data_IF_052081945425
#
_entry.id   IF_052081945425
#
_cell.length_a   1.000
_cell.length_b   1.000
_cell.length_c   1.000
_cell.angle_alpha   90.00
_cell.angle_beta   90.00
_cell.angle_gamma   90.00
#
_symmetry.space_group_name_H-M   'P 1'
#
loop_
_entity.id
_entity.type
_entity.pdbx_description
1 polymer ?
#
# COMPACT_ATOMS: atom_id res chain seq x y z
N UNK A 1 25.72 -9.27 1.13
CA UNK A 1 26.27 -7.96 1.77
C UNK A 1 25.36 -7.02 0.77
N UNK A 2 25.07 -6.05 1.68
CA UNK A 2 24.33 -5.33 0.99
C UNK A 2 24.73 -3.89 -0.16
N UNK A 3 24.14 -3.75 -0.74
CA UNK A 3 24.39 -2.86 -2.49
C UNK A 3 23.69 -2.59 -3.23
N UNK A 4 23.88 -1.61 -3.89
CA UNK A 4 23.13 -0.68 -4.86
C UNK A 4 22.90 -1.75 -6.04
N UNK A 5 21.99 -2.07 -6.38
CA UNK A 5 21.96 -3.26 -7.21
C UNK A 5 21.57 -2.49 -8.86
N UNK A 6 20.87 -1.26 -8.59
CA UNK A 6 20.93 -0.60 -9.87
C UNK A 6 20.08 0.37 -9.41
N UNK A 7 20.02 1.79 -10.31
CA UNK A 7 19.47 3.11 -10.43
C UNK A 7 19.16 3.90 -11.30
N UNK A 8 18.33 4.93 -11.34
CA UNK A 8 18.13 5.80 -12.46
C UNK A 8 17.84 7.25 -11.94
N UNK A 9 17.58 7.95 -12.88
CA UNK A 9 17.39 9.51 -12.56
C UNK A 9 16.15 9.60 -10.33
N UNK A 10 15.43 9.12 -10.38
CA UNK A 10 14.36 8.43 -9.63
C UNK A 10 13.81 7.46 -8.78
N UNK A 11 15.22 6.68 -8.97
CA UNK A 11 14.74 5.18 -8.32
C UNK A 11 16.03 4.65 -7.95
N UNK A 12 16.47 3.95 -7.05
CA UNK A 12 17.28 2.93 -6.34
C UNK A 12 16.61 2.00 -5.90
N UNK A 13 17.10 1.04 -6.33
CA UNK A 13 17.31 -0.84 -5.76
C UNK A 13 18.30 -0.72 -5.25
N UNK A 14 18.30 -1.68 -3.78
CA UNK A 14 19.22 -2.19 -3.17
C UNK A 14 18.64 -3.57 -3.62
N UNK A 15 19.95 -4.30 -3.53
CA UNK A 15 20.27 -5.97 -2.98
C UNK A 15 20.44 -6.41 -1.68
N UNK A 16 19.53 -7.17 -0.71
CA UNK A 16 19.79 -7.15 0.68
C UNK A 16 18.74 -7.32 1.28
N UNK A 17 19.08 -8.01 2.47
CA UNK A 17 17.41 -7.72 4.00
C UNK A 17 17.45 -5.90 3.72
N UNK A 18 16.29 -5.83 3.84
CA UNK A 18 15.56 -4.54 4.00
C UNK A 18 16.21 -3.84 5.71
N UNK A 19 16.27 -4.80 6.59
CA UNK A 19 16.70 -4.42 7.80
C UNK A 19 17.96 -3.91 7.85
N UNK A 20 19.26 -4.13 7.36
CA UNK A 20 20.49 -4.25 6.86
C UNK A 20 20.11 -2.95 6.35
N UNK A 21 19.80 -2.61 4.50
CA UNK A 21 19.35 -1.90 3.83
C UNK A 21 18.90 -0.57 4.85
N UNK A 22 18.30 -0.90 5.69
CA UNK A 22 17.33 0.60 5.96
C UNK A 22 18.31 1.66 7.12
N UNK A 23 19.73 1.01 7.12
CA UNK A 23 20.76 1.45 7.98
C UNK A 23 21.11 2.55 7.35
N UNK A 24 21.18 2.54 5.69
CA UNK A 24 21.91 3.30 4.99
C UNK A 24 20.89 4.37 4.52
N UNK A 25 19.67 4.24 5.01
CA UNK A 25 18.91 5.31 4.29
C UNK A 25 19.14 6.69 4.77
N UNK A 26 18.96 7.76 4.45
CA UNK A 26 19.05 9.07 5.21
C UNK A 26 17.87 9.44 6.06
N UNK A 27 18.31 9.56 7.66
CA UNK A 27 16.88 9.59 8.51
C UNK A 27 16.32 10.60 7.53
N UNK A 28 14.75 10.10 8.27
CA UNK A 28 13.67 11.58 8.28
C UNK A 28 13.02 11.44 6.78
N UNK A 29 13.82 10.60 5.75
CA UNK A 29 13.63 10.96 4.15
C UNK A 29 12.76 10.18 3.53
N UNK A 30 11.85 9.01 4.05
CA UNK A 30 10.96 8.56 3.42
C UNK A 30 9.57 8.82 3.82
N UNK A 31 8.82 9.53 3.00
CA UNK A 31 7.33 9.86 3.24
C UNK A 31 6.20 8.84 3.57
N UNK A 32 6.69 8.07 2.55
CA UNK A 32 5.73 6.76 2.57
C UNK A 32 6.65 5.10 2.20
N UNK A 33 6.25 4.50 3.30
CA UNK A 33 6.34 2.84 2.91
C UNK A 33 4.76 2.45 2.19
N UNK A 34 5.15 1.68 1.18
CA UNK A 34 3.83 0.84 0.49
C UNK A 34 4.60 -0.55 -0.31
N UNK A 35 4.07 -1.30 0.21
CA UNK A 35 4.43 -2.71 0.56
C UNK A 35 3.62 -3.59 0.68
N UNK A 36 3.66 -4.95 -0.01
CA UNK A 36 3.16 -6.15 -0.21
C UNK A 36 4.37 -7.48 0.19
N UNK A 37 4.47 -7.63 1.99
CA UNK A 37 5.43 -8.60 2.50
C UNK A 37 5.05 -9.68 2.28
N UNK A 38 6.19 -10.84 2.08
CA UNK A 38 5.89 -12.14 2.03
C UNK A 38 4.75 -12.69 2.90
N UNK A 39 4.01 -13.21 2.77
CA UNK A 39 2.42 -13.73 3.48
C UNK A 39 2.80 -14.74 4.52
N UNK A 40 2.54 -14.80 5.33
CA UNK A 40 2.93 -16.09 6.63
C UNK A 40 2.77 -17.60 5.63
N UNK A 41 3.34 -18.17 6.13
CA UNK A 41 3.44 -19.69 5.32
C UNK A 41 3.10 -19.77 3.74
N UNK A 42 2.83 -18.81 3.04
CA UNK A 42 2.82 -18.72 1.59
C UNK A 42 4.32 -18.96 0.77
N UNK A 43 4.12 -19.50 0.06
CA UNK A 43 4.93 -19.83 -1.17
C UNK A 43 6.75 -20.15 -0.30
N UNK A 44 6.71 -20.74 1.07
CA UNK A 44 8.15 -21.30 1.59
C UNK A 44 8.92 -21.56 0.56
N UNK A 45 8.62 -22.27 -0.46
CA UNK A 45 9.74 -22.60 -1.58
C UNK A 45 10.46 -21.75 -2.20
N UNK A 46 9.39 -20.58 -2.45
CA UNK A 46 9.98 -19.35 -2.95
C UNK A 46 10.81 -17.99 -2.17
N UNK A 47 10.16 -17.85 -1.01
CA UNK A 47 10.38 -16.92 0.00
C UNK A 47 10.73 -17.21 1.12
N UNK A 48 11.35 -18.45 1.42
CA UNK A 48 11.51 -19.23 2.46
C UNK A 48 10.42 -18.99 4.16
N UNK A 49 9.42 -18.96 3.31
CA UNK A 49 8.08 -18.72 4.64
C UNK A 49 8.26 -18.81 5.77
N UNK A 50 7.58 -17.27 6.25
CA UNK A 50 7.63 -16.89 7.61
C UNK A 50 6.42 -18.04 8.56
N UNK A 51 6.85 -18.42 9.83
CA UNK A 51 5.46 -19.16 10.42
C UNK A 51 4.27 -18.12 11.10
N UNK A 52 3.93 -18.54 11.06
CA UNK A 52 2.68 -17.78 11.43
C UNK A 52 3.24 -17.47 12.84
N UNK A 53 3.72 -18.15 13.80
CA UNK A 53 3.88 -17.65 14.94
C UNK A 53 5.05 -16.40 15.22
N UNK A 54 5.77 -16.38 14.23
CA UNK A 54 7.07 -15.75 13.91
C UNK A 54 6.85 -14.58 13.30
N UNK A 55 5.87 -13.98 12.64
CA UNK A 55 5.24 -13.43 11.68
C UNK A 55 5.36 -11.99 12.23
N UNK A 56 4.20 -11.57 13.39
CA UNK A 56 4.60 -10.43 14.41
C UNK A 56 5.73 -10.02 14.77
N UNK A 57 6.61 -10.49 15.26
CA UNK A 57 8.23 -10.14 15.45
C UNK A 57 8.79 -9.54 14.67
N UNK A 58 8.68 -10.38 13.27
CA UNK A 58 9.27 -10.28 12.27
C UNK A 58 8.86 -9.18 11.68
N UNK A 59 7.83 -9.31 11.64
CA UNK A 59 7.16 -7.57 10.79
C UNK A 59 7.89 -6.14 12.05
N UNK A 60 7.42 -6.57 13.08
CA UNK A 60 8.13 -5.42 14.34
C UNK A 60 9.51 -5.05 13.69
N UNK A 61 10.15 -6.07 13.89
CA UNK A 61 11.87 -6.21 13.42
C UNK A 61 12.37 -5.10 12.51
N UNK A 62 11.27 -5.34 11.17
CA UNK A 62 11.78 -5.00 10.21
C UNK A 62 11.33 -3.31 9.83
N UNK A 63 10.00 -3.24 10.45
CA UNK A 63 9.49 -1.97 10.97
C UNK A 63 10.47 -0.87 11.52
N UNK A 64 10.88 -1.58 12.85
CA UNK A 64 11.66 -0.89 13.65
C UNK A 64 13.01 -0.72 12.32
N UNK A 65 13.52 -1.38 11.89
CA UNK A 65 14.84 -1.27 11.51
C UNK A 65 14.73 0.22 10.20
N UNK A 66 13.15 0.21 9.55
CA UNK A 66 13.18 0.76 8.49
C UNK A 66 12.89 2.72 9.58
N UNK A 67 12.61 2.45 10.78
CA UNK A 67 11.66 3.42 11.58
C UNK A 67 12.87 5.19 11.53
N UNK A 68 13.89 5.04 11.45
CA UNK A 68 15.18 5.84 11.81
C UNK A 68 14.73 6.45 10.19
N UNK A 69 14.68 6.39 8.94
CA UNK A 69 14.41 6.89 7.98
C UNK A 69 13.28 7.59 7.85
N UNK A 70 11.82 6.92 8.75
CA UNK A 70 10.60 7.58 8.18
C UNK A 70 10.68 8.84 8.67
N UNK A 71 9.92 9.93 7.65
CA UNK A 71 9.68 11.12 8.26
C UNK A 71 8.53 11.18 9.32
N UNK A 72 9.13 12.61 10.06
CA UNK A 72 7.78 12.17 11.02
C UNK A 72 6.76 11.86 10.95
N UNK A 73 5.85 12.55 9.32
CA UNK A 73 4.49 12.72 9.21
C UNK A 73 4.49 11.42 8.01
N UNK A 74 5.44 10.73 8.26
CA UNK A 74 5.61 9.35 7.27
C UNK A 74 4.13 8.07 7.60
N UNK A 75 4.11 7.53 6.79
CA UNK A 75 2.98 6.53 6.67
C UNK A 75 3.64 5.14 6.06
N UNK A 76 3.16 3.83 6.74
CA UNK A 76 2.92 2.99 6.32
C UNK A 76 2.08 1.60 5.80
N UNK A 77 2.00 1.24 4.21
CA UNK A 77 1.01 0.63 3.82
C UNK A 77 1.38 -0.76 4.08
N UNK A 78 0.93 -1.84 4.50
CA UNK A 78 0.93 -3.02 4.86
C UNK A 78 -0.18 -3.79 4.08
N UNK A 79 -0.36 -4.25 2.82
CA UNK A 79 -1.19 -4.83 2.41
C UNK A 79 -1.05 -6.50 2.72
N UNK A 80 -2.00 -6.91 3.18
CA UNK A 80 -1.92 -8.22 3.81
C UNK A 80 -3.09 -9.15 3.52
N UNK A 81 -2.84 -10.84 3.59
CA UNK A 81 -4.47 -11.13 3.86
C UNK A 81 -4.03 -12.34 4.80
N UNK A 82 -5.46 -12.86 5.28
CA UNK A 82 -5.09 -14.15 6.37
C UNK A 82 -5.31 -15.71 5.55
N UNK A 83 -4.62 -16.15 6.18
CA UNK A 83 -4.42 -17.66 5.48
C UNK A 83 -5.70 -18.53 6.39
N UNK A 84 -5.70 -19.54 5.60
CA UNK A 84 -6.40 -20.57 6.36
C UNK A 84 -5.34 -21.88 6.60
N UNK A 85 -5.64 -22.07 7.91
CA UNK A 85 -4.79 -23.14 8.41
C UNK A 85 -5.43 -24.13 8.91
N UNK A 86 -5.87 -25.19 8.71
CA UNK A 86 -6.48 -26.68 9.41
C UNK A 86 -8.14 -26.29 9.20
N UNK A 87 -8.95 -25.59 8.33
CA UNK A 87 -9.88 -25.24 7.95
C UNK A 87 -10.63 -23.79 9.11
N UNK A 88 -9.74 -23.37 9.68
CA UNK A 88 -10.04 -22.24 10.09
C UNK A 88 -9.29 -20.74 9.92
N UNK A 89 -9.59 -19.53 9.87
CA UNK A 89 -9.26 -18.29 9.25
C UNK A 89 -7.95 -17.96 10.56
N UNK A 90 -6.94 -17.94 9.95
CA UNK A 90 -5.62 -17.50 10.53
C UNK A 90 -5.62 -15.81 11.06
N UNK A 91 -5.12 -16.11 12.53
CA UNK A 91 -5.27 -14.82 13.48
C UNK A 91 -4.05 -14.43 13.70
N UNK A 92 -3.09 -14.54 12.36
CA UNK A 92 -1.75 -13.88 12.74
C UNK A 92 -1.83 -12.59 12.15
N UNK A 93 -2.79 -12.18 11.60
CA UNK A 93 -2.58 -10.48 11.28
C UNK A 93 -3.40 -9.87 12.28
N UNK A 94 -4.44 -10.22 12.97
CA UNK A 94 -4.25 -9.70 14.33
C UNK A 94 -3.31 -9.73 15.43
N UNK A 95 -2.77 -10.09 15.38
CA UNK A 95 -1.33 -10.15 16.41
C UNK A 95 -0.53 -9.79 16.30
N UNK A 96 -0.35 -9.53 14.75
CA UNK A 96 0.71 -8.09 13.99
C UNK A 96 0.28 -6.96 13.98
N UNK A 97 -1.07 -6.81 13.83
CA UNK A 97 -1.03 -5.01 14.52
C UNK A 97 -0.91 -4.86 15.97
N UNK A 98 -1.42 -5.96 17.04
CA UNK A 98 -1.25 -5.53 18.00
C UNK A 98 0.29 -5.69 18.58
N UNK A 99 0.85 -6.47 17.97
CA UNK A 99 2.31 -6.30 18.34
C UNK A 99 3.23 -4.99 17.24
N UNK A 100 2.86 -4.61 16.26
CA UNK A 100 3.32 -3.45 15.77
C UNK A 100 2.94 -2.54 17.00
N UNK A 101 1.77 -2.28 17.27
CA UNK A 101 1.15 -1.20 17.91
C UNK A 101 2.10 -1.18 19.36
N UNK A 102 2.51 -2.42 19.99
CA UNK A 102 3.06 -2.59 21.16
C UNK A 102 4.48 -1.70 21.21
N UNK A 103 5.12 -2.31 20.21
CA UNK A 103 6.26 -1.50 19.59
C UNK A 103 6.19 0.11 18.90
N UNK A 104 4.99 1.07 19.72
CA UNK A 104 4.66 2.24 19.37
C UNK A 104 4.44 2.84 18.08
N UNK A 105 4.37 1.93 17.22
CA UNK A 105 3.57 2.33 15.91
C UNK A 105 1.67 2.78 16.25
N UNK A 106 1.30 3.94 15.68
CA UNK A 106 0.25 4.26 15.78
C UNK A 106 -0.67 3.61 13.98
N UNK A 107 -1.54 3.05 14.85
CA UNK A 107 -2.23 2.34 14.02
C UNK A 107 -3.15 3.19 12.81
N UNK A 108 -3.61 3.75 12.36
CA UNK A 108 -4.15 5.06 11.65
C UNK A 108 -5.70 4.53 10.77
N UNK A 109 -5.66 3.71 10.18
CA UNK A 109 -6.83 2.75 9.81
C UNK A 109 -6.65 1.51 9.43
N UNK A 110 -7.51 0.64 9.04
CA UNK A 110 -7.90 -0.28 8.21
C UNK A 110 -8.15 -0.50 6.65
N UNK A 111 -7.85 -0.26 5.63
CA UNK A 111 -8.55 -0.11 4.12
C UNK A 111 -8.58 -1.55 3.31
N UNK A 112 -9.42 -1.52 2.95
CA UNK A 112 -9.96 -2.97 2.15
C UNK A 112 -9.74 -2.76 0.62
N UNK A 113 -8.51 -3.45 0.18
CA UNK A 113 -8.62 -3.50 -1.09
C UNK A 113 -9.39 -4.40 -1.70
N UNK A 114 -11.11 -4.06 -2.19
CA UNK A 114 -11.94 -4.52 -2.90
C UNK A 114 -11.35 -5.13 -4.27
N UNK A 115 -11.30 -6.38 -4.72
CA UNK A 115 -11.24 -7.17 -6.13
C UNK A 115 -12.53 -7.72 -6.74
N UNK A 116 -13.41 -6.94 -7.57
CA UNK A 116 -14.38 -7.15 -7.67
C UNK A 116 -14.78 -8.81 -8.70
N UNK A 117 -13.32 -8.51 -9.64
CA UNK A 117 -13.17 -9.70 -10.65
C UNK A 117 -12.36 -10.55 -10.32
N UNK A 118 -12.07 -11.01 -9.27
CA UNK A 118 -11.04 -12.19 -8.11
C UNK A 118 -11.43 -13.19 -8.92
N UNK A 119 -10.55 -14.12 -9.04
CA UNK A 119 -10.99 -15.05 -9.86
C UNK A 119 -11.78 -16.48 -8.79
N UNK A 120 -12.23 -17.47 -9.28
CA UNK A 120 -13.43 -17.85 -8.21
C UNK A 120 -12.51 -19.36 -7.85
N UNK A 121 -11.73 -18.59 -7.31
CA UNK A 121 -10.51 -19.58 -6.75
C UNK A 121 -11.19 -20.23 -5.13
N UNK A 122 -10.66 -21.33 -4.58
CA UNK A 122 -11.37 -21.72 -3.42
C UNK A 122 -12.08 -22.86 -2.95
N UNK A 123 -12.06 -23.03 -2.16
CA UNK A 123 -13.24 -24.03 -1.65
C UNK A 123 -14.72 -23.78 -2.09
N UNK A 124 -15.31 -24.29 -2.33
CA UNK A 124 -16.78 -25.06 -2.90
C UNK A 124 -17.54 -24.63 -2.11
N UNK A 125 -16.84 -24.97 -0.56
CA UNK A 125 -18.01 -24.63 0.90
C UNK A 125 -17.45 -22.83 2.14
N UNK A 126 -16.87 -22.30 0.67
CA UNK A 126 -16.58 -20.91 1.20
C UNK A 126 -16.97 -19.57 0.31
N UNK A 127 -17.59 -18.42 0.64
CA UNK A 127 -17.58 -17.38 0.03
C UNK A 127 -16.06 -17.14 -0.87
N UNK A 128 -15.95 -16.67 -2.11
CA UNK A 128 -15.03 -16.52 -2.63
C UNK A 128 -14.62 -15.01 -1.47
N UNK A 129 -13.10 -15.23 -1.37
CA UNK A 129 -12.37 -14.22 -0.69
C UNK A 129 -12.33 -12.75 -1.87
N UNK A 130 -13.07 -11.80 -1.78
CA UNK A 130 -13.24 -10.92 -2.74
C UNK A 130 -12.27 -9.48 -2.13
N UNK A 131 -11.88 -9.41 -1.14
CA UNK A 131 -10.78 -8.46 -0.53
C UNK A 131 -9.56 -8.85 0.31
N UNK A 132 -8.40 -7.98 -0.11
CA UNK A 132 -7.11 -7.73 1.28
C UNK A 132 -7.28 -6.49 2.04
N UNK A 133 -6.63 -7.05 3.12
CA UNK A 133 -6.42 -5.93 4.21
C UNK A 133 -4.86 -5.11 3.63
N UNK A 134 -5.44 -3.42 3.69
CA UNK A 134 -3.98 -2.91 3.85
C UNK A 134 -3.87 -1.90 5.62
N UNK A 135 -3.32 -2.53 6.05
CA UNK A 135 -2.85 -1.70 7.80
C UNK A 135 -2.28 -0.53 7.42
N UNK A 136 -2.73 0.50 7.72
CA UNK A 136 -2.05 1.90 7.85
C UNK A 136 -1.57 2.29 9.03
N UNK A 137 -0.18 2.27 9.30
CA UNK A 137 0.75 2.88 10.12
C UNK A 137 1.34 3.88 9.92
N UNK A 138 1.51 4.78 11.31
CA UNK A 138 2.61 5.75 10.89
C UNK A 138 3.14 6.02 11.97
N UNK A 139 4.29 6.97 12.29
CA UNK A 139 4.98 7.46 13.15
C UNK A 139 4.27 8.57 14.18
N UNK A 140 3.76 9.45 13.54
CA UNK A 140 3.00 10.08 14.28
C UNK A 140 1.40 10.18 14.15
N UNK A 141 0.36 10.50 15.36
CA UNK A 141 -1.16 10.27 15.46
C UNK A 141 -1.70 11.37 14.25
N UNK A 142 -1.13 12.18 13.25
CA UNK A 142 -1.15 12.72 12.55
C UNK A 142 -0.14 12.71 11.52
N UNK A 143 -0.15 11.61 10.66
CA UNK A 143 0.17 11.69 9.58
C UNK A 143 -0.04 12.41 8.73
N UNK A 144 1.11 12.46 7.13
CA UNK A 144 0.48 13.57 5.68
C UNK A 144 -0.73 12.64 4.75
N UNK A 145 -1.46 13.13 4.92
CA UNK A 145 -2.50 12.56 4.10
C UNK A 145 -3.82 13.25 3.14
N UNK A 146 -3.73 13.19 1.55
CA UNK A 146 -4.54 13.81 0.79
C UNK A 146 -5.77 13.23 0.81
N UNK A 147 -6.93 13.12 1.12
CA UNK A 147 -8.01 12.33 0.85
C UNK A 147 -8.55 12.87 -0.14
N UNK A 148 -8.13 13.47 -0.71
CA UNK A 148 -9.48 14.26 -2.27
C UNK A 148 -8.56 13.14 -3.20
N UNK A 149 -7.19 13.39 -3.18
CA UNK A 149 -6.74 12.97 -4.84
C UNK A 149 -7.09 11.53 -4.74
N UNK A 150 -7.72 10.40 -4.16
CA UNK A 150 -8.24 9.69 -3.96
C UNK A 150 -9.55 9.46 -4.05
N UNK A 151 -10.11 10.57 -3.62
CA UNK A 151 -12.11 10.44 -3.63
C UNK A 151 -12.27 10.72 -5.34
N UNK A 152 -13.46 9.90 -5.29
CA UNK A 152 -14.80 10.12 -6.38
C UNK A 152 -14.97 11.81 -6.80
N UNK A 153 -14.89 12.30 -7.65
CA UNK A 153 -15.96 12.98 -7.85
C UNK A 153 -17.06 12.66 -7.90
N UNK A 154 -17.88 13.56 -6.58
CA UNK A 154 -19.31 12.92 -6.50
C UNK A 154 -19.97 13.33 -7.69
N UNK A 155 -20.59 12.47 -8.77
CA UNK A 155 -21.94 12.90 -9.23
C UNK A 155 -23.01 12.82 -8.33
N UNK A 156 -22.89 14.05 -7.64
CA UNK A 156 -23.93 14.24 -6.29
C UNK A 156 -25.10 14.35 -7.57
N UNK A 157 -25.91 13.04 -7.53
CA UNK A 157 -27.27 13.12 -7.68
C UNK A 157 -28.15 13.89 -6.44
N UNK A 158 -27.64 15.66 -5.97
CA UNK A 158 -28.55 16.42 -5.23
C UNK A 158 -29.80 16.06 -4.69
N UNK A 159 -29.79 14.62 -3.55
CA UNK A 159 -30.75 14.31 -3.15
C UNK A 159 -31.33 15.76 -2.10
N UNK A 160 -31.68 16.56 -2.94
CA UNK A 160 -32.53 17.66 -2.51
C UNK A 160 -33.58 16.89 -1.78
N UNK A 161 -33.62 16.84 -0.04
CA UNK A 161 -34.62 16.48 0.64
C UNK A 161 -35.52 17.40 0.47
N UNK A 162 -36.56 18.06 -0.47
CA UNK A 162 -37.60 18.74 -0.66
C UNK A 162 -38.93 17.55 -0.07
N UNK A 163 -39.20 17.62 1.06
CA UNK A 163 -40.05 16.39 1.36
C UNK A 163 -40.29 16.32 2.76
N UNK A 164 -41.10 16.73 3.65
CA UNK A 164 -41.89 16.18 5.14
C UNK A 164 -41.17 14.29 5.03
N UNK A 165 -39.93 14.49 5.89
CA UNK A 165 -40.01 12.90 6.43
C UNK A 165 -38.55 12.79 7.51
N UNK A 166 -39.40 12.94 8.74
CA UNK A 166 -39.46 12.80 10.04
C UNK A 166 -38.37 11.31 9.75
N UNK A 167 -36.61 12.14 9.94
CA UNK A 167 -36.28 10.82 10.68
C UNK A 167 -35.90 11.34 12.11
N UNK A 168 -35.93 11.39 12.78
CA UNK A 168 -35.48 11.56 13.85
C UNK A 168 -34.31 10.55 14.46
N UNK A 169 -33.89 10.72 14.62
CA UNK A 169 -32.39 9.74 14.98
C UNK A 169 -31.31 9.85 14.27
N UNK A 170 -30.59 10.74 14.86
CA UNK A 170 -28.92 10.34 14.69
C UNK A 170 -28.18 11.99 14.47
N UNK A 171 -28.47 12.85 15.06
CA UNK A 171 -27.74 14.39 15.20
C UNK A 171 -26.65 13.57 15.70
N UNK A 172 -25.65 13.19 14.85
CA UNK A 172 -24.01 13.46 14.90
C UNK A 172 -23.89 14.96 15.13
N UNK A 173 -24.11 15.87 16.59
CA UNK A 173 -23.10 16.43 16.71
C UNK A 173 -21.75 16.53 16.49
N UNK A 174 -21.48 17.04 15.12
CA UNK A 174 -19.87 17.06 15.07
C UNK A 174 -19.66 16.91 13.88
N UNK A 175 -20.51 17.60 12.91
CA UNK A 175 -19.84 17.61 11.40
C UNK A 175 -19.51 19.00 11.59
N UNK A 176 -17.77 18.92 11.86
CA UNK A 176 -17.45 19.98 11.66
C UNK A 176 -17.19 20.39 10.19
N UNK A 177 -17.62 22.15 10.41
CA UNK A 177 -17.40 22.60 8.68
C UNK A 177 -16.41 22.22 7.52
N UNK A 178 -15.44 21.49 8.13
CA UNK A 178 -14.61 21.23 6.94
C UNK A 178 -14.75 19.73 6.16
N UNK A 179 -16.15 19.14 6.31
CA UNK A 179 -16.30 17.73 5.60
C UNK A 179 -16.56 18.58 3.93
N UNK A 180 -16.78 19.39 3.66
CA UNK A 180 -17.32 20.40 2.49
C UNK A 180 -16.37 21.25 2.02
N UNK A 181 -15.23 20.46 1.24
CA UNK A 181 -14.65 21.84 0.21
C UNK A 181 -15.45 21.68 -0.85
N UNK A 182 -16.02 23.01 -1.63
CA UNK A 182 -16.49 23.72 -2.64
C UNK A 182 -15.33 24.00 -3.55
N UNK A 183 -15.52 22.82 -4.28
CA UNK A 183 -14.37 23.17 -5.48
C UNK A 183 -15.30 23.83 -6.61
N UNK A 184 -15.12 24.66 -7.46
CA UNK A 184 -15.56 25.28 -8.88
C UNK A 184 -15.55 24.25 -9.96
N UNK A 185 -16.72 23.40 -9.54
CA UNK A 185 -16.64 22.22 -10.74
C UNK A 185 -17.55 21.01 -10.14
N UNK A 186 -17.43 20.88 -8.97
CA UNK A 186 -17.72 19.63 -8.56
C UNK A 186 -17.50 19.57 -6.47
N UNK A 187 -18.41 18.31 -6.32
CA UNK A 187 -18.00 18.61 -4.37
C UNK A 187 -17.22 16.39 -4.70
N UNK A 188 -15.97 17.38 -4.63
CA UNK A 188 -15.23 16.13 -4.12
C UNK A 188 -14.95 15.73 -2.85
N UNK A 189 -15.52 14.45 -2.62
CA UNK A 189 -15.73 13.40 -1.72
C UNK A 189 -14.83 13.05 -1.18
N UNK A 190 -14.19 12.76 0.28
CA UNK A 190 -13.22 12.21 0.75
C UNK A 190 -12.89 10.83 0.03
N UNK A 191 -11.98 10.28 -0.01
CA UNK A 191 -11.87 8.72 -0.36
C UNK A 191 -12.42 7.99 0.85
N UNK A 192 -13.27 6.36 0.34
CA UNK A 192 -13.22 5.56 1.30
C UNK A 192 -12.32 4.51 1.91
N UNK A 193 -12.35 3.95 3.15
CA UNK A 193 -11.68 3.22 3.25
C UNK A 193 -11.75 1.69 2.37
N UNK A 194 -12.68 1.50 1.37
CA UNK A 194 -13.31 0.64 0.72
C UNK A 194 -12.61 1.08 -0.58
N UNK A 195 -11.41 0.33 -1.41
CA UNK A 195 -11.08 0.86 -2.71
C UNK A 195 -10.81 -0.32 -4.00
N UNK A 196 -11.78 -0.43 -5.06
CA UNK A 196 -11.67 -1.29 -5.95
C UNK A 196 -10.77 -1.29 -6.56
N UNK A 197 -9.87 -2.36 -6.97
CA UNK A 197 -8.64 -2.30 -7.93
C UNK A 197 -8.87 -3.47 -8.77
N UNK A 198 -8.86 -3.68 -9.85
CA UNK A 198 -9.38 -4.94 -10.69
C UNK A 198 -8.26 -5.55 -10.66
N UNK A 199 -7.98 -6.61 -10.25
CA UNK A 199 -7.42 -7.47 -10.15
C UNK A 199 -6.66 -8.01 -11.77
N UNK A 200 -7.41 -8.45 -12.46
CA UNK A 200 -7.38 -9.21 -13.82
C UNK A 200 -6.42 -8.91 -14.91
N UNK A 201 -5.90 -6.83 -14.87
CA UNK A 201 -5.10 -6.58 -15.45
C UNK A 201 -3.41 -6.39 -15.40
N UNK A 202 -3.12 -7.16 -14.76
CA UNK A 202 -1.81 -7.85 -14.93
C UNK A 202 -1.47 -8.23 -16.46
N UNK A 203 -0.65 -7.37 -16.83
CA UNK A 203 -0.12 -7.66 -18.18
C UNK A 203 0.99 -8.94 -17.69
N UNK A 204 0.41 -10.06 -17.42
CA UNK A 204 1.48 -11.20 -17.45
C UNK A 204 2.30 -11.73 -18.20
N UNK A 205 2.04 -11.20 -19.85
CA UNK A 205 2.68 -11.46 -21.07
C UNK A 205 3.83 -11.00 -21.18
N UNK A 206 4.09 -9.81 -20.48
CA UNK A 206 5.93 -9.07 -20.90
C UNK A 206 6.64 -9.20 -19.93
N UNK A 207 5.93 -9.50 -18.25
CA UNK A 207 7.00 -9.84 -17.14
C UNK A 207 6.50 -10.68 -16.22
N UNK A 208 6.21 -11.65 -16.62
CA UNK A 208 5.82 -13.19 -16.29
C UNK A 208 6.23 -14.21 -15.43
N UNK A 209 7.54 -13.73 -14.81
CA UNK A 209 8.58 -14.53 -13.59
C UNK A 209 8.21 -14.02 -12.70
N UNK A 210 7.34 -13.29 -12.01
CA UNK A 210 6.61 -13.03 -10.69
C UNK A 210 5.67 -13.74 -10.09
N UNK A 211 5.77 -14.59 -9.37
CA UNK A 211 4.22 -15.36 -8.91
C UNK A 211 3.19 -14.73 -7.89
N UNK A 212 3.32 -13.61 -7.79
CA UNK A 212 2.55 -12.81 -6.62
C UNK A 212 2.65 -11.17 -7.14
N UNK A 213 2.28 -10.91 -8.49
CA UNK A 213 2.62 -9.08 -8.47
C UNK A 213 0.81 -8.78 -8.05
N UNK A 214 0.76 -7.48 -7.00
CA UNK A 214 -0.16 -7.21 -7.28
C UNK A 214 -0.71 -5.77 -8.40
N UNK A 215 -1.81 -5.58 -8.64
CA UNK A 215 -2.50 -4.92 -9.38
C UNK A 215 -1.26 -3.31 -9.50
N UNK A 216 -0.89 -2.67 -10.06
CA UNK A 216 -0.33 -1.49 -10.37
C UNK A 216 -1.28 -0.52 -9.73
N UNK A 217 -2.93 -0.53 -9.94
CA UNK A 217 -3.76 0.45 -8.82
C UNK A 217 -3.47 0.56 -8.12
N UNK A 218 -3.30 -0.49 -7.30
CA UNK A 218 -3.01 -0.97 -5.13
C UNK A 218 -2.12 0.21 -5.15
N UNK A 219 -0.92 -0.03 -5.68
CA UNK A 219 -0.05 1.18 -4.88
C UNK A 219 -0.04 2.55 -4.87
N UNK A 220 -0.83 2.92 -6.60
CA UNK A 220 -1.03 3.64 -7.00
C UNK A 220 -2.17 5.03 -6.28
N UNK A 221 -2.86 3.72 -5.50
CA UNK A 221 -4.23 4.59 -4.77
C UNK A 221 -3.55 5.15 -3.58
N UNK A 222 -2.35 3.89 -2.84
CA UNK A 222 -1.92 4.30 -1.49
C UNK A 222 -0.76 5.51 -1.64
N UNK A 223 -0.13 5.40 -2.59
CA UNK A 223 0.99 6.35 -2.36
C UNK A 223 -0.27 7.95 -3.02
N UNK A 224 -0.62 7.98 -3.59
CA UNK A 224 -1.49 8.97 -3.66
C UNK A 224 -2.43 9.94 -2.24
N UNK A 225 -2.83 8.11 -1.61
CA UNK A 225 -3.63 8.95 -0.22
C UNK A 225 -1.79 9.48 0.85
N UNK A 226 -1.00 9.16 0.92
CA UNK A 226 -0.18 9.52 2.17
C UNK A 226 1.27 9.63 1.68
N UNK A 227 1.30 9.99 0.14
CA UNK A 227 2.97 10.20 -0.28
C UNK A 227 2.34 11.33 -0.66
N UNK A 228 3.18 12.69 -0.06
CA UNK A 228 3.17 14.55 -0.20
C UNK A 228 4.29 14.15 -1.93
N UNK A 229 3.88 15.60 -2.57
CA UNK A 229 4.19 15.53 -3.61
C UNK A 229 6.26 15.96 -3.60
N UNK A 230 7.14 15.07 -4.72
CA UNK A 230 8.47 15.47 -4.14
C UNK A 230 8.93 14.50 -3.18
N UNK A 231 7.99 13.56 -2.77
CA UNK A 231 7.92 12.50 -1.45
C UNK A 231 9.28 11.01 -1.99
N UNK A 232 9.33 10.76 -0.94
CA UNK A 232 9.76 9.60 -0.92
C UNK A 232 9.55 8.21 -0.51
N UNK A 233 9.17 7.09 -1.55
CA UNK A 233 8.40 6.44 -1.50
C UNK A 233 9.23 4.60 -1.23
N UNK A 234 8.68 4.09 -0.29
CA UNK A 234 10.14 2.90 -0.11
C UNK A 234 9.09 1.55 0.02
N UNK A 235 9.81 0.59 -1.09
CA UNK A 235 9.49 -0.99 -0.56
C UNK A 235 10.57 -1.56 -0.13
N UNK A 236 10.31 -1.89 0.85
CA UNK A 236 11.10 -3.25 1.30
C UNK A 236 10.93 -4.37 0.78
N UNK A 237 10.37 -4.79 0.34
CA UNK A 237 10.02 -5.79 -0.47
C UNK A 237 9.65 -6.06 -1.37
N UNK A 238 10.54 -5.09 -2.84
CA UNK A 238 10.43 -4.96 -3.86
C UNK A 238 9.49 -5.57 -4.95
N UNK A 239 10.00 -7.23 -4.85
CA UNK A 239 9.66 -7.92 -5.65
C UNK A 239 10.08 -7.25 -7.39
N UNK A 240 9.00 -7.97 -8.13
CA UNK A 240 9.17 -7.28 -9.66
C UNK A 240 8.80 -5.59 -9.63
N UNK A 241 9.15 -5.10 -8.32
CA UNK A 241 9.17 -3.39 -8.60
C UNK A 241 7.59 -2.38 -9.00
N UNK A 242 6.49 -3.26 -8.45
CA UNK A 242 5.19 -2.71 -8.91
C UNK A 242 4.81 -1.32 -7.98
N UNK A 243 5.20 -1.43 -7.09
CA UNK A 243 5.17 -0.18 -6.13
C UNK A 243 6.16 0.85 -7.23
N UNK A 244 7.52 0.58 -6.95
CA UNK A 244 8.35 1.85 -7.92
C UNK A 244 7.40 2.66 -9.24
N UNK A 245 7.07 1.09 -10.10
CA UNK A 245 6.60 1.99 -11.64
C UNK A 245 5.29 2.74 -10.98
N UNK A 246 4.54 2.58 -9.65
CA UNK A 246 3.45 3.62 -9.64
C UNK A 246 3.79 4.55 -9.07
N UNK A 247 4.98 4.75 -8.42
CA UNK A 247 5.63 5.67 -7.77
C UNK A 247 5.90 6.77 -8.75
N UNK A 248 6.84 6.68 -9.79
CA UNK A 248 7.26 6.96 -10.83
C UNK A 248 6.28 7.86 -11.96
N UNK A 249 4.85 7.04 -11.72
CA UNK A 249 4.12 7.63 -12.77
C UNK A 249 3.06 8.75 -11.68
N UNK A 250 3.37 8.63 -10.97
CA UNK A 250 3.20 9.51 -9.46
C UNK A 250 3.91 11.06 -9.46
N UNK A 251 5.53 10.95 -10.09
CA UNK A 251 6.20 11.73 -10.00
C UNK A 251 6.60 12.04 -9.12
N UNK A 252 6.93 10.95 -8.23
CA UNK A 252 7.73 10.45 -6.45
C UNK A 252 8.92 9.83 -6.77
N UNK A 253 9.82 10.20 -5.76
CA UNK A 253 10.83 9.28 -5.61
C UNK A 253 10.70 7.55 -5.39
N UNK A 254 11.58 6.81 -5.88
CA UNK A 254 11.13 5.46 -4.94
C UNK A 254 12.76 4.62 -4.82
N UNK A 255 12.26 4.12 -3.66
CA UNK A 255 13.54 3.32 -2.86
C UNK A 255 12.81 1.39 -3.27
N UNK A 256 13.37 0.67 -3.48
CA UNK A 256 13.04 -0.70 -3.87
C UNK A 256 14.36 -1.71 -2.92
N UNK A 257 14.13 -2.61 -2.17
CA UNK A 257 14.64 -3.34 -1.65
C UNK A 257 14.15 -5.06 -1.73
N UNK A 258 15.24 -5.81 -2.31
CA UNK A 258 14.90 -7.43 -2.43
C UNK A 258 16.03 -7.70 -2.07
N UNK A 259 16.14 -9.46 -1.64
CA UNK A 259 16.94 -10.44 -1.50
C UNK A 259 17.26 -10.88 -2.61
N UNK A 260 16.55 -11.11 -3.45
CA UNK A 260 16.65 -11.78 -4.89
C UNK A 260 17.19 -10.63 -5.85
N UNK A 261 17.66 -10.71 -6.27
CA UNK A 261 18.39 -10.20 -7.55
C UNK A 261 17.73 -10.37 -8.94
N UNK A 262 17.35 -11.30 -8.86
CA UNK A 262 16.53 -11.93 -10.77
C UNK A 262 15.35 -10.80 -10.40
N UNK A 263 14.56 -10.67 -8.79
CA UNK A 263 13.32 -9.45 -8.77
C UNK A 263 13.83 -8.10 -9.56
N UNK A 264 14.99 -7.83 -8.66
CA UNK A 264 15.71 -6.87 -9.06
C UNK A 264 15.88 -6.42 -10.54
N UNK A 265 16.21 -7.35 -11.33
CA UNK A 265 17.02 -7.05 -12.58
C UNK A 265 15.04 -6.80 -13.65
N UNK A 266 14.33 -7.82 -13.06
CA UNK A 266 12.71 -7.51 -13.55
C UNK A 266 12.27 -5.78 -13.54
N UNK A 267 12.76 -5.29 -11.76
CA UNK A 267 12.36 -4.12 -11.38
C UNK A 267 13.04 -3.16 -11.98
N UNK A 268 14.76 -3.28 -12.11
CA UNK A 268 15.22 -2.39 -13.06
C UNK A 268 14.84 -2.19 -14.33
N UNK A 269 14.55 -2.94 -15.45
CA UNK A 269 13.74 -2.66 -16.50
C UNK A 269 12.60 -1.97 -16.89
N UNK A 270 11.84 -2.50 -15.55
CA UNK A 270 10.38 -1.95 -15.42
C UNK A 270 10.53 -0.08 -14.89
N UNK A 271 11.45 -0.19 -14.29
CA UNK A 271 11.47 1.39 -13.83
C UNK A 271 12.54 2.37 -15.14
N UNK A 272 13.08 1.83 -15.66
CA UNK A 272 13.75 2.53 -16.54
C UNK A 272 12.57 2.21 -17.92
N UNK A 273 12.00 1.31 -18.62
CA UNK A 273 10.85 1.91 -19.41
C UNK A 273 9.92 2.75 -18.70
N UNK A 274 9.84 2.50 -17.46
CA UNK A 274 8.75 3.96 -16.68
C UNK A 274 9.27 5.36 -17.13
N UNK A 275 10.17 5.60 -16.86
CA UNK A 275 11.39 6.57 -17.10
C UNK A 275 11.34 7.09 -18.39
N UNK A 276 11.68 6.41 -19.16
CA UNK A 276 11.83 6.55 -20.76
C UNK A 276 10.81 6.84 -21.69
N UNK A 277 9.16 6.80 -20.81
CA UNK A 277 8.38 6.60 -21.25
C UNK A 277 7.66 8.55 -21.23
N UNK A 278 7.38 9.14 -22.11
CA UNK A 278 7.13 10.45 -22.28
C UNK A 278 6.13 10.97 -20.96
N UNK A 279 6.10 11.75 -20.16
CA UNK A 279 5.10 11.76 -19.05
C UNK A 279 3.97 12.13 -19.63
N UNK A 280 3.12 10.96 -19.12
CA UNK A 280 1.76 10.71 -19.67
C UNK A 280 0.65 11.63 -18.90
N UNK A 281 1.26 12.39 -17.81
CA UNK A 281 0.65 13.09 -16.19
C UNK A 281 1.03 14.20 -16.53
N UNK A 282 1.52 15.01 -17.25
CA UNK A 282 1.45 16.47 -17.08
C UNK A 282 0.26 17.20 -16.56
N UNK A 283 -0.24 17.10 -15.76
CA UNK A 283 -1.76 17.59 -15.34
C UNK A 283 -2.64 17.76 -14.34
N UNK A 284 -2.06 18.36 -13.08
CA UNK A 284 -2.81 18.73 -11.97
C UNK A 284 -2.68 18.00 -10.73
#
# INVERSE_FOLDING_TARGET
MTRVHSEGANWTLYHGDCRDVAALLPAESVSAVVTSPPYAEQRADQYGGIPEAEYPSWTVEWMEAIRPAMHPLGSVMVNIRPNLSDGNLSDYMLHTRLAVRAAGWVEAEELIWHKPDGPPLGSPKRPRRAWESVHWFSVNPQPWVDLLKTGRLSESVAFTHSGRGVTQGFTSSGQSEHSRLKLKGGRQNRCQDIFPVISGMVDRSKWNDHPAQYPEGVPAWLIRLVCPPNGLVLDPFNGAGTTGVAALKYGVRYIGIDRDAHYLDISARRLEACEAAPALFTGV
#
